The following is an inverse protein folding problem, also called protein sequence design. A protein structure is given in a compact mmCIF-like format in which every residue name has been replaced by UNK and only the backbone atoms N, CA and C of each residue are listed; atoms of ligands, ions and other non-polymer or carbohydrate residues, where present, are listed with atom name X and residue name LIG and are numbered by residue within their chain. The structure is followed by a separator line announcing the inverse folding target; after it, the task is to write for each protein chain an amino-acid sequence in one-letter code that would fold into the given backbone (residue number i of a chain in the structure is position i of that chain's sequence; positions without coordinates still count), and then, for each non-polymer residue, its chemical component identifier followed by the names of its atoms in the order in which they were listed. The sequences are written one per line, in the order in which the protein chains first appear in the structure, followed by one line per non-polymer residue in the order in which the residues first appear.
data_IF_163157409300
#
_entry.id   IF_163157409300
#
_cell.length_a   1.000
_cell.length_b   1.000
_cell.length_c   1.000
_cell.angle_alpha   90.00
_cell.angle_beta   90.00
_cell.angle_gamma   90.00
#
_symmetry.space_group_name_H-M   'P 1'
#
loop_
_entity.id
_entity.type
_entity.pdbx_description
1 polymer ?
#
# COMPACT_ATOMS: atom_id res chain seq x y z
N UNK A 1 18.16 9.23 -18.19
CA UNK A 1 17.87 8.17 -17.05
C UNK A 1 16.92 6.98 -17.07
N UNK A 2 17.99 5.73 -17.39
CA UNK A 2 17.09 4.72 -17.45
C UNK A 2 16.38 4.32 -15.77
N UNK A 3 15.32 3.75 -15.98
CA UNK A 3 14.46 3.66 -15.05
C UNK A 3 14.66 2.43 -14.67
N UNK A 4 15.33 1.97 -13.55
CA UNK A 4 15.56 0.23 -13.57
C UNK A 4 14.40 -0.14 -12.59
N UNK A 5 13.90 -1.25 -12.63
CA UNK A 5 12.61 -2.15 -12.02
C UNK A 5 13.16 -2.32 -10.16
N UNK A 6 12.38 -1.59 -9.39
CA UNK A 6 12.72 -1.96 -8.20
C UNK A 6 13.23 -3.58 -7.78
N UNK A 7 14.78 -3.98 -7.07
CA UNK A 7 14.79 -4.82 -6.66
C UNK A 7 14.44 -5.50 -4.84
N UNK A 8 14.36 -4.16 -4.43
CA UNK A 8 13.75 -4.42 -2.80
C UNK A 8 12.59 -3.50 -2.22
N UNK A 9 12.43 -3.79 -1.42
CA UNK A 9 11.19 -3.00 -0.69
C UNK A 9 9.92 -3.59 -0.49
N UNK A 10 8.98 -2.88 -0.23
CA UNK A 10 7.66 -3.69 -0.32
C UNK A 10 6.91 -2.95 -1.20
N UNK A 11 6.19 -4.25 -1.38
CA UNK A 11 5.00 -3.33 -3.35
C UNK A 11 4.02 -4.14 -2.14
N UNK A 12 3.25 -2.90 -2.60
CA UNK A 12 1.49 -3.20 -2.33
C UNK A 12 0.34 -3.06 -3.29
N UNK A 13 -0.30 -3.72 -3.24
CA UNK A 13 -1.58 -3.72 -4.31
C UNK A 13 -3.15 -4.06 -3.70
N UNK A 14 -3.84 -3.38 -4.00
CA UNK A 14 -5.00 -3.80 -4.06
C UNK A 14 -5.93 -3.98 -5.04
N UNK A 15 -7.23 -4.42 -5.19
CA UNK A 15 -7.86 -4.97 -6.23
C UNK A 15 -9.22 -5.33 -6.03
N UNK A 16 -10.49 -4.87 -6.42
CA UNK A 16 -11.79 -4.90 -5.97
C UNK A 16 -12.63 -5.97 -7.43
N UNK A 17 -12.93 -7.21 -6.45
CA UNK A 17 -13.76 -7.57 -7.59
C UNK A 17 -15.41 -7.68 -7.68
N UNK A 18 -16.32 -6.75 -8.71
CA UNK A 18 -17.58 -6.42 -8.47
C UNK A 18 -18.47 -7.49 -8.63
N UNK A 19 -17.65 -8.76 -9.23
CA UNK A 19 -18.52 -10.01 -9.19
C UNK A 19 -18.99 -10.40 -7.45
N UNK A 20 -17.82 -10.73 -6.81
CA UNK A 20 -18.02 -11.22 -5.41
C UNK A 20 -18.10 -9.90 -4.19
N UNK A 21 -18.03 -8.72 -4.98
CA UNK A 21 -18.27 -7.06 -4.07
C UNK A 21 -17.29 -7.62 -2.64
N UNK A 22 -16.13 -7.65 -3.49
CA UNK A 22 -14.99 -7.66 -2.33
C UNK A 22 -13.62 -6.92 -2.63
N UNK A 23 -12.79 -6.37 -1.48
CA UNK A 23 -11.69 -5.48 -1.39
C UNK A 23 -11.06 -6.13 -1.11
N UNK A 24 -9.60 -6.68 -1.86
CA UNK A 24 -8.37 -7.58 -0.94
C UNK A 24 -7.04 -6.68 -1.53
N UNK A 25 -6.32 -6.67 -0.40
CA UNK A 25 -4.87 -5.78 -0.52
C UNK A 25 -3.91 -6.97 0.07
N UNK A 26 -2.89 -6.55 -0.68
CA UNK A 26 -1.52 -7.60 -0.30
C UNK A 26 -0.02 -6.55 -0.08
N UNK A 27 0.78 -6.74 0.73
CA UNK A 27 2.56 -6.74 0.51
C UNK A 27 3.07 -7.71 0.47
N UNK A 28 3.97 -7.40 -1.08
CA UNK A 28 5.19 -8.52 -1.20
C UNK A 28 6.57 -7.84 -0.91
N UNK A 29 6.74 -9.02 -0.49
CA UNK A 29 8.60 -8.22 -0.08
C UNK A 29 9.30 -8.67 -1.81
N UNK A 30 9.76 -7.83 -2.38
CA UNK A 30 10.41 -7.63 -3.66
C UNK A 30 11.49 -8.00 -3.61
N UNK A 31 12.21 -8.55 -3.02
CA UNK A 31 13.32 -9.31 -2.82
C UNK A 31 13.04 -10.49 -3.20
N UNK A 32 12.53 -10.99 -2.04
CA UNK A 32 11.88 -12.89 -2.18
C UNK A 32 10.89 -12.93 -2.42
N UNK A 33 10.00 -12.22 -2.75
CA UNK A 33 8.55 -12.66 -3.89
C UNK A 33 7.44 -12.76 -2.41
N UNK A 34 8.36 -13.16 -1.37
CA UNK A 34 7.03 -13.43 0.03
C UNK A 34 6.04 -12.21 -0.04
N UNK A 35 5.01 -12.84 0.46
CA UNK A 35 3.73 -12.28 0.67
C UNK A 35 3.85 -11.94 2.27
N UNK A 36 4.08 -10.54 2.61
CA UNK A 36 4.30 -10.27 4.10
C UNK A 36 2.60 -10.23 4.52
N UNK A 37 1.64 -9.79 4.24
CA UNK A 37 0.48 -9.54 4.30
C UNK A 37 -0.49 -9.97 3.45
N UNK A 38 -2.04 -10.09 3.86
CA UNK A 38 -2.98 -9.91 3.09
C UNK A 38 -4.32 -9.68 4.04
N UNK A 39 -5.25 -8.96 3.33
CA UNK A 39 -6.79 -8.60 3.60
C UNK A 39 -8.08 -8.58 2.69
N UNK A 40 -8.74 -9.24 2.93
CA UNK A 40 -10.16 -9.20 2.35
C UNK A 40 -10.82 -8.06 3.58
N UNK A 41 -11.03 -6.94 2.48
CA UNK A 41 -11.90 -5.94 3.11
C UNK A 41 -13.23 -5.78 3.82
N UNK A 42 -13.91 -7.16 2.43
CA UNK A 42 -15.40 -6.91 1.74
C UNK A 42 -15.32 -5.94 0.74
N UNK A 43 -16.71 -5.47 1.28
CA UNK A 43 -17.38 -4.40 -0.12
C UNK A 43 -16.84 -2.99 0.01
N UNK A 44 -15.75 -2.81 -0.36
CA UNK A 44 -15.21 -1.33 -0.23
C UNK A 44 -14.60 -0.94 -1.26
N UNK A 45 -14.13 0.50 -1.48
CA UNK A 45 -13.88 0.72 -2.83
C UNK A 45 -11.94 0.33 -2.78
N UNK A 46 -11.60 0.45 -4.41
CA UNK A 46 -10.20 0.26 -4.41
C UNK A 46 -9.30 1.12 -3.53
N UNK A 47 -9.55 2.56 -3.96
CA UNK A 47 -8.77 3.36 -2.89
C UNK A 47 -8.71 3.44 -1.73
N UNK A 48 -9.63 3.12 -0.80
CA UNK A 48 -9.87 2.75 0.35
C UNK A 48 -8.83 1.61 0.88
N UNK A 49 -9.06 -0.10 -0.21
CA UNK A 49 -7.55 -1.22 -0.22
C UNK A 49 -6.38 -0.48 -0.43
N UNK A 50 -6.05 0.22 -1.46
CA UNK A 50 -4.84 0.48 -1.96
C UNK A 50 -3.95 1.40 -1.08
N UNK A 51 -4.71 2.77 0.09
CA UNK A 51 -4.35 3.56 0.94
C UNK A 51 -3.93 2.47 2.31
N UNK A 52 -5.45 1.59 2.76
CA UNK A 52 -4.79 0.39 4.19
C UNK A 52 -3.50 -0.29 3.59
N UNK A 53 -3.71 -0.74 2.77
CA UNK A 53 -2.61 -1.51 2.28
C UNK A 53 -1.27 -0.84 2.16
N UNK A 54 -0.93 0.33 1.90
CA UNK A 54 0.01 1.06 2.38
C UNK A 54 0.22 1.35 3.97
N UNK A 55 -0.91 1.38 4.56
CA UNK A 55 -0.51 1.53 6.24
C UNK A 55 -0.35 0.38 6.88
N UNK A 56 -0.55 -0.56 5.93
CA UNK A 56 0.09 -2.22 6.75
C UNK A 56 1.41 -2.26 6.33
N UNK A 57 2.02 -1.87 5.30
CA UNK A 57 3.71 -2.22 4.93
C UNK A 57 3.80 -1.24 5.97
N UNK A 58 3.63 0.26 6.21
CA UNK A 58 4.23 1.01 7.21
C UNK A 58 4.61 0.34 8.96
N UNK A 59 3.15 -0.03 8.84
CA UNK A 59 3.04 -0.80 10.03
C UNK A 59 4.22 -2.30 10.63
N UNK A 60 3.79 -2.60 9.24
CA UNK A 60 5.03 -3.76 8.90
C UNK A 60 6.81 -3.51 9.37
N UNK A 61 6.88 -2.52 8.19
CA UNK A 61 8.12 -1.81 8.23
C UNK A 61 8.98 -1.34 10.11
N UNK A 62 8.13 -1.05 10.76
CA UNK A 62 7.80 -0.32 11.92
C UNK A 62 8.04 -1.54 12.82
N UNK A 63 7.54 -2.16 12.80
CA UNK A 63 7.57 -3.60 13.72
C UNK A 63 8.31 -4.44 13.64
N UNK A 64 8.92 -4.60 12.26
CA UNK A 64 10.12 -5.54 12.34
C UNK A 64 11.15 -4.73 11.48
N UNK A 65 10.92 -3.92 11.46
CA UNK A 65 12.73 -2.99 11.35
C UNK A 65 13.07 -3.10 9.95
N UNK A 66 12.01 -3.29 9.24
CA UNK A 66 12.52 -3.54 7.45
C UNK A 66 12.90 -2.65 7.29
N UNK A 67 14.14 -3.13 6.39
CA UNK A 67 15.21 -2.51 5.78
C UNK A 67 15.15 -3.05 4.21
N UNK A 68 15.02 -2.20 3.11
CA UNK A 68 15.06 -1.08 3.24
C UNK A 68 13.43 -0.23 3.66
N UNK A 69 13.48 0.85 4.09
CA UNK A 69 11.92 1.35 4.38
C UNK A 69 11.82 2.41 3.59
N UNK A 70 11.03 1.34 2.65
CA UNK A 70 10.61 1.87 1.39
C UNK A 70 9.04 0.63 0.70
N UNK A 71 8.28 1.19 0.33
CA UNK A 71 7.36 1.09 -0.43
C UNK A 71 7.00 1.36 -1.35
N UNK A 72 6.51 0.77 -2.28
CA UNK A 72 6.00 0.96 -3.85
C UNK A 72 4.77 0.65 -3.99
N UNK A 73 3.72 1.51 -4.59
CA UNK A 73 2.29 1.67 -4.95
C UNK A 73 2.24 2.08 -6.19
N UNK A 74 1.59 1.65 -6.37
CA UNK A 74 0.48 2.16 -8.56
C UNK A 74 -0.43 3.11 -7.98
N UNK A 75 -1.00 3.48 -6.90
CA UNK A 75 -1.84 4.38 -6.66
C UNK A 75 -1.69 5.70 -6.07
N UNK A 76 -1.72 6.77 -7.14
CA UNK A 76 -1.41 8.10 -6.88
C UNK A 76 -1.98 8.53 -5.93
N UNK A 77 -3.12 8.16 -5.62
CA UNK A 77 -4.29 8.64 -4.45
C UNK A 77 -3.57 8.24 -2.71
N UNK A 78 -3.31 6.49 -3.53
CA UNK A 78 -2.90 6.24 -1.97
C UNK A 78 -1.32 6.91 -1.31
N UNK A 79 -0.84 7.14 -2.05
CA UNK A 79 0.67 8.28 -2.14
C UNK A 79 -0.02 9.14 -1.70
N UNK A 80 -0.95 10.35 -1.75
CA UNK A 80 -1.59 11.45 -1.64
C UNK A 80 -2.20 10.98 -0.02
N UNK A 81 -2.78 10.48 0.26
CA UNK A 81 -3.12 10.47 1.57
C UNK A 81 -2.44 10.29 2.44
N UNK A 82 -1.43 9.37 2.10
CA UNK A 82 -0.10 8.85 3.30
C UNK A 82 0.93 10.14 3.72
N UNK A 83 1.00 10.56 2.43
CA UNK A 83 1.74 12.06 2.75
C UNK A 83 1.20 13.28 3.10
N UNK A 84 -0.38 13.41 3.12
CA UNK A 84 -1.22 14.29 3.56
C UNK A 84 -1.83 13.86 5.40
N UNK A 85 -1.20 12.50 5.34
CA UNK A 85 -2.08 11.94 6.20
C UNK A 85 -3.37 12.30 7.04
N UNK A 86 -3.85 12.28 5.55
CA UNK A 86 -5.83 12.65 5.51
C UNK A 86 -6.14 11.84 4.27
N UNK A 87 -7.15 11.48 4.57
CA UNK A 87 -7.85 10.38 3.03
C UNK A 87 -9.12 11.57 2.51
N UNK A 88 -8.95 11.68 1.78
CA UNK A 88 -10.26 12.37 0.79
C UNK A 88 -11.64 11.55 0.66
N UNK A 89 -11.36 10.46 0.88
CA UNK A 89 -13.02 9.32 0.84
C UNK A 89 -14.28 10.46 1.52
N UNK A 90 -15.42 10.26 0.64
CA UNK A 90 -16.29 10.42 1.47
C UNK A 90 -17.21 10.04 2.58
N UNK A 91 -16.67 8.32 2.29
CA UNK A 91 -17.40 7.62 2.91
C UNK A 91 -16.80 7.27 4.70
N UNK A 92 -17.35 7.23 5.45
CA UNK A 92 -17.37 7.27 6.84
C UNK A 92 -16.68 5.27 7.29
N UNK A 93 -15.13 5.46 7.51
CA UNK A 93 -14.75 3.96 7.71
C UNK A 93 -14.05 4.16 8.95
N UNK A 94 -14.31 3.26 10.15
CA UNK A 94 -13.13 3.03 11.44
C UNK A 94 -11.93 3.32 10.93
N UNK A 95 -11.62 2.16 9.93
CA UNK A 95 -10.09 1.79 9.43
C UNK A 95 -9.89 2.99 9.18
N UNK A 96 -10.13 3.78 7.84
CA UNK A 96 -9.65 4.84 7.51
C UNK A 96 -9.01 6.00 8.81
N UNK A 97 -10.51 6.64 9.79
CA UNK A 97 -10.14 7.04 10.89
C UNK A 97 -8.56 6.54 11.43
N UNK A 98 -8.56 5.36 11.94
CA UNK A 98 -7.64 4.34 13.19
C UNK A 98 -6.53 4.26 12.37
N UNK A 99 -6.28 4.68 10.72
CA UNK A 99 -5.52 4.67 9.91
C UNK A 99 -4.30 6.21 9.62
N UNK A 100 -5.43 6.99 9.90
CA UNK A 100 -5.22 8.71 10.15
C UNK A 100 -4.80 8.96 11.35
N UNK A 101 -4.99 8.13 12.53
CA UNK A 101 -4.67 8.13 13.69
C UNK A 101 -3.28 8.09 13.95
N UNK A 102 -2.72 6.73 13.33
CA UNK A 102 -1.87 6.02 13.31
C UNK A 102 -0.85 7.20 12.89
N UNK A 103 -1.12 7.39 11.76
CA UNK A 103 0.02 8.05 10.61
C UNK A 103 0.23 9.43 11.41
N UNK A 104 -0.55 10.36 11.95
CA UNK A 104 -0.28 11.41 12.78
C UNK A 104 0.32 10.90 14.25
N UNK A 105 0.03 9.90 14.86
CA UNK A 105 0.48 9.71 16.20
C UNK A 105 1.75 9.25 16.11
N UNK A 106 2.65 8.75 14.85
CA UNK A 106 3.45 7.79 14.96
C UNK A 106 4.41 8.43 13.85
N UNK A 107 4.22 9.71 13.33
CA UNK A 107 4.30 10.86 12.78
C UNK A 107 6.23 10.72 12.04
N UNK A 108 6.85 10.71 13.41
CA UNK A 108 8.18 10.95 13.36
C UNK A 108 8.46 9.18 12.67
N UNK A 109 8.33 8.39 13.15
CA UNK A 109 8.67 7.13 12.67
C UNK A 109 8.15 6.94 10.91
N UNK A 110 6.85 7.59 10.51
CA UNK A 110 6.50 7.31 9.75
C UNK A 110 7.27 8.17 8.14
N UNK A 111 7.67 9.30 8.91
CA UNK A 111 8.28 10.31 7.73
C UNK A 111 9.49 9.72 7.65
N UNK A 112 10.48 8.57 8.23
CA UNK A 112 11.55 7.47 8.04
C UNK A 112 11.62 6.80 6.89
N UNK A 113 10.05 6.67 6.41
CA UNK A 113 9.92 5.56 5.08
C UNK A 113 8.91 6.38 3.83
N UNK A 114 10.26 5.86 3.07
CA UNK A 114 9.24 6.67 1.22
C UNK A 114 8.22 5.84 1.07
N UNK A 115 7.37 5.85 0.34
CA UNK A 115 6.62 5.64 -0.60
C UNK A 115 6.55 6.29 -2.07
N UNK A 116 6.80 5.61 -2.84
CA UNK A 116 7.03 6.00 -3.97
C UNK A 116 6.11 4.95 -4.85
N UNK A 117 6.61 5.83 -6.27
CA UNK A 117 5.53 4.86 -7.39
C UNK A 117 5.24 3.92 -7.98
N UNK A 118 5.08 2.67 -8.19
CA UNK A 118 5.65 1.51 -9.22
C UNK A 118 5.23 1.95 -10.47
N UNK A 119 6.09 1.92 -11.46
CA UNK A 119 6.23 2.31 -12.83
C UNK A 119 5.66 1.32 -13.72
N UNK A 120 4.27 0.61 -13.69
CA UNK A 120 4.10 -0.37 -14.49
C UNK A 120 4.27 -0.33 -15.77
N UNK A 121 4.54 1.08 -16.27
CA UNK A 121 4.43 1.01 -17.90
C UNK A 121 5.71 0.74 -18.11
N UNK A 122 6.93 0.62 -17.16
CA UNK A 122 8.17 1.07 -17.71
C UNK A 122 8.71 -0.62 -17.17
N UNK A 123 8.28 -1.05 -15.83
CA UNK A 123 8.64 -2.46 -14.87
C UNK A 123 7.80 -3.29 -14.80
N UNK A 124 6.75 -3.37 -15.51
CA UNK A 124 5.90 -3.99 -15.85
C UNK A 124 4.61 -3.68 -14.25
N UNK A 125 4.22 -5.08 -14.13
CA UNK A 125 2.85 -5.23 -13.06
C UNK A 125 3.59 -5.46 -12.02
N UNK A 126 2.91 -4.28 -10.65
CA UNK A 126 3.79 -4.75 -9.65
C UNK A 126 3.48 -6.48 -8.76
N UNK A 127 4.97 -5.83 -8.10
CA UNK A 127 4.69 -7.71 -7.66
C UNK A 127 3.83 -8.29 -6.67
N UNK A 128 2.54 -7.12 -6.34
CA UNK A 128 1.44 -7.52 -5.77
C UNK A 128 0.45 -7.52 -6.21
N UNK A 129 0.73 -7.49 -7.78
CA UNK A 129 -0.69 -7.62 -8.33
C UNK A 129 -1.47 -9.03 -8.13
N UNK A 130 -2.95 -9.11 -8.32
CA UNK A 130 -3.80 -10.34 -7.87
C UNK A 130 -3.67 -11.47 -9.13
N UNK A 131 -2.83 -10.91 -10.21
CA UNK A 131 -2.42 -11.71 -11.45
C UNK A 131 -4.21 -12.10 -11.81
N UNK A 132 -5.55 -11.88 -11.48
CA UNK A 132 -6.50 -12.32 -11.80
C UNK A 132 -7.68 -11.25 -12.17
N UNK A 133 -7.14 -10.24 -12.62
CA UNK A 133 -8.30 -8.52 -12.73
C UNK A 133 -8.58 -8.58 -14.42
#
# INVERSE_FOLDING_TARGET
MSSHRPSVGIATDAAHSTKRSITEYQGINIETGERLFYRNLGNQTVNIGEFLAVIEAVKYIIENDFQPRIIYTDSKTAMAWHRNKSTASNKRNKELQKAEVFLKAFAADVDTIEVLHWDNKNWGETPADFGNK
#
